data_IF_339426177519
#
_entry.id   IF_339426177519
#
_cell.length_a   1.000
_cell.length_b   1.000
_cell.length_c   1.000
_cell.angle_alpha   90.00
_cell.angle_beta   90.00
_cell.angle_gamma   90.00
#
_symmetry.space_group_name_H-M   'P 1'
#
loop_
_entity.id
_entity.type
_entity.pdbx_description
1 polymer ?
#
# COMPACT_ATOMS: atom_id res chain seq x y z
N UNK A 1 -14.65 -22.24 8.27
CA UNK A 1 -14.80 -21.45 9.23
C UNK A 1 -13.92 -21.35 10.32
N UNK A 2 -14.45 -22.17 11.11
CA UNK A 2 -13.39 -22.25 12.54
C UNK A 2 -12.14 -22.64 12.41
N UNK A 3 -11.50 -22.99 11.54
CA UNK A 3 -10.28 -23.37 11.28
C UNK A 3 -9.44 -22.09 10.56
N UNK A 4 -10.24 -21.33 9.60
CA UNK A 4 -9.84 -20.20 9.06
C UNK A 4 -9.82 -19.33 9.76
N UNK A 5 -10.46 -19.22 10.53
CA UNK A 5 -10.87 -18.10 11.95
C UNK A 5 -9.78 -18.19 12.47
N UNK A 6 -9.42 -19.39 13.28
CA UNK A 6 -7.74 -19.43 13.80
C UNK A 6 -6.78 -19.68 13.00
N UNK A 7 -6.81 -20.05 11.68
CA UNK A 7 -5.47 -19.40 10.84
C UNK A 7 -5.39 -17.92 10.88
N UNK A 8 -6.33 -16.90 10.66
CA UNK A 8 -6.15 -15.71 10.36
C UNK A 8 -5.88 -14.92 11.42
N UNK A 9 -6.46 -15.56 13.50
CA UNK A 9 -6.27 -14.83 14.37
C UNK A 9 -4.69 -15.28 14.48
N UNK A 10 -3.91 -16.63 14.42
CA UNK A 10 -2.54 -16.86 14.72
C UNK A 10 -1.78 -15.60 13.33
N UNK A 11 -1.61 -15.73 12.14
CA UNK A 11 -1.55 -15.28 10.89
C UNK A 11 -1.68 -13.77 12.05
N UNK A 12 -2.54 -12.81 12.56
CA UNK A 12 -2.82 -11.41 12.84
C UNK A 12 -1.43 -11.42 14.06
N UNK A 13 -1.55 -12.39 15.22
CA UNK A 13 -0.63 -12.22 16.26
C UNK A 13 0.51 -12.30 15.82
N UNK A 14 1.26 -13.10 14.68
CA UNK A 14 2.32 -12.94 14.51
C UNK A 14 2.55 -11.63 13.45
N UNK A 15 2.02 -11.07 12.95
CA UNK A 15 1.99 -10.02 12.46
C UNK A 15 2.04 -8.62 13.50
N UNK A 16 1.15 -8.79 14.39
CA UNK A 16 1.53 -7.77 15.37
C UNK A 16 2.52 -7.76 16.31
N UNK A 17 3.31 -8.83 16.53
CA UNK A 17 4.61 -9.57 17.51
C UNK A 17 5.66 -8.54 16.39
N UNK A 18 5.33 -8.79 15.19
CA UNK A 18 6.85 -8.17 14.01
C UNK A 18 6.89 -6.83 13.91
N UNK A 19 5.23 -6.32 13.74
CA UNK A 19 5.32 -5.04 13.94
C UNK A 19 5.82 -4.05 15.04
N UNK A 20 5.81 -4.79 16.47
CA UNK A 20 5.89 -3.97 17.25
C UNK A 20 7.41 -3.76 17.66
N UNK A 21 7.79 -5.02 17.41
CA UNK A 21 9.50 -4.98 17.09
C UNK A 21 10.23 -4.36 16.60
N UNK A 22 9.56 -4.04 15.35
CA UNK A 22 10.09 -3.06 14.03
C UNK A 22 10.09 -1.87 14.51
N UNK A 23 9.51 -1.21 15.49
CA UNK A 23 9.07 -0.42 16.34
C UNK A 23 10.92 -0.01 17.32
N UNK A 24 11.14 -0.50 17.29
CA UNK A 24 12.40 -0.31 17.94
C UNK A 24 14.09 -1.34 18.23
N UNK A 25 13.79 -2.32 16.77
CA UNK A 25 14.46 -3.12 16.30
C UNK A 25 14.86 -3.09 15.19
N UNK A 26 16.14 -3.17 14.51
CA UNK A 26 16.51 -3.40 12.95
C UNK A 26 15.62 -4.83 12.67
N UNK A 27 15.42 -4.99 11.45
CA UNK A 27 14.15 -5.97 11.19
C UNK A 27 15.73 -7.50 10.51
N UNK A 28 16.59 -6.43 10.65
CA UNK A 28 17.51 -7.88 9.99
C UNK A 28 18.08 -8.60 11.69
N UNK A 29 17.86 -8.03 12.88
CA UNK A 29 17.99 -8.42 13.83
C UNK A 29 16.96 -8.97 14.56
N UNK A 30 15.79 -8.79 13.94
CA UNK A 30 14.54 -9.98 14.70
C UNK A 30 14.64 -11.20 14.05
N UNK A 31 14.16 -12.15 14.83
CA UNK A 31 14.50 -13.71 14.54
C UNK A 31 13.04 -14.20 14.97
N UNK A 32 12.47 -15.23 14.23
CA UNK A 32 11.32 -16.33 13.78
C UNK A 32 11.33 -16.36 15.66
N UNK A 33 12.33 -16.90 16.36
CA UNK A 33 12.07 -17.15 17.85
C UNK A 33 11.72 -16.39 18.64
N UNK A 34 11.42 -15.34 18.61
CA UNK A 34 11.49 -13.80 19.12
C UNK A 34 9.99 -13.84 19.33
N UNK A 35 9.68 -13.93 17.80
CA UNK A 35 8.11 -13.89 17.68
C UNK A 35 6.86 -14.91 17.89
N UNK A 36 8.01 -16.06 18.24
CA UNK A 36 7.36 -17.20 18.43
C UNK A 36 7.07 -17.05 20.40
N UNK A 37 8.35 -16.37 20.75
CA UNK A 37 7.95 -16.40 21.95
C UNK A 37 6.74 -14.87 22.18
N UNK A 38 6.67 -14.31 21.35
CA UNK A 38 5.88 -13.11 21.69
C UNK A 38 4.22 -13.76 22.12
N UNK A 39 4.44 -14.57 20.66
CA UNK A 39 3.08 -14.94 20.63
C UNK A 39 2.68 -16.43 21.48
N UNK A 40 3.43 -17.08 22.51
CA UNK A 40 3.58 -18.74 22.66
C UNK A 40 2.95 -19.47 21.36
N UNK A 41 3.67 -19.23 20.44
CA UNK A 41 3.36 -19.92 19.39
C UNK A 41 4.79 -20.99 18.89
N UNK A 42 4.28 -22.29 18.55
CA UNK A 42 5.44 -23.43 18.64
C UNK A 42 5.95 -23.67 17.01
N UNK A 43 7.36 -23.55 16.70
CA UNK A 43 7.97 -23.47 15.79
C UNK A 43 6.87 -24.45 14.31
N UNK A 44 6.56 -25.00 14.29
CA UNK A 44 5.82 -25.67 13.51
C UNK A 44 4.74 -25.27 12.98
N UNK A 45 3.84 -24.19 13.59
CA UNK A 45 3.03 -23.21 13.14
C UNK A 45 3.46 -22.18 12.54
N UNK A 46 4.47 -21.45 12.42
CA UNK A 46 5.11 -20.82 11.79
C UNK A 46 5.48 -20.75 10.38
N UNK A 47 5.97 -21.96 10.13
CA UNK A 47 6.29 -22.60 8.88
C UNK A 47 4.89 -23.34 8.19
N UNK A 48 4.13 -23.26 8.96
CA UNK A 48 2.82 -24.16 8.00
C UNK A 48 2.06 -22.79 7.60
N UNK A 49 2.59 -21.21 7.96
CA UNK A 49 1.93 -20.31 7.30
C UNK A 49 2.86 -19.09 7.03
N UNK A 50 4.26 -19.37 6.91
CA UNK A 50 5.45 -18.36 6.57
C UNK A 50 5.95 -18.72 6.57
N UNK A 51 7.22 -19.33 5.03
CA UNK A 51 8.31 -19.69 4.84
C UNK A 51 9.87 -18.78 5.43
N UNK A 52 9.61 -17.77 5.74
CA UNK A 52 10.16 -16.68 6.78
C UNK A 52 9.61 -15.76 6.74
N UNK A 53 10.80 -14.63 7.75
CA UNK A 53 9.96 -13.80 8.45
C UNK A 53 9.77 -12.46 7.51
N UNK A 54 10.46 -12.64 5.88
CA UNK A 54 10.03 -11.51 5.00
C UNK A 54 8.48 -11.84 4.26
N UNK A 55 8.22 -12.60 4.27
CA UNK A 55 6.95 -13.70 3.54
C UNK A 55 5.79 -13.20 4.77
N UNK A 56 6.06 -13.12 6.24
CA UNK A 56 5.37 -12.28 7.44
C UNK A 56 5.79 -11.04 6.94
N UNK A 57 6.77 -10.19 6.80
CA UNK A 57 6.39 -8.54 6.65
C UNK A 57 5.29 -8.08 5.33
N UNK A 58 6.02 -8.94 4.37
CA UNK A 58 4.68 -8.79 3.24
C UNK A 58 3.44 -9.07 3.53
N UNK A 59 3.14 -10.14 3.94
CA UNK A 59 1.60 -10.67 4.32
C UNK A 59 1.26 -9.14 4.97
N UNK A 60 1.70 -8.97 6.06
CA UNK A 60 1.71 -7.98 7.08
C UNK A 60 1.06 -6.68 6.13
N UNK A 61 1.96 -6.59 5.91
CA UNK A 61 2.21 -4.83 5.12
C UNK A 61 0.63 -4.84 3.96
N UNK A 62 0.66 -6.10 3.12
CA UNK A 62 -0.32 -6.33 1.95
C UNK A 62 -2.15 -6.22 3.12
N UNK A 63 -2.41 -6.89 4.36
CA UNK A 63 -3.38 -7.22 4.88
C UNK A 63 -3.30 -5.88 5.49
N UNK A 64 -2.85 -4.92 6.17
CA UNK A 64 -3.07 -3.64 6.67
C UNK A 64 -3.34 -2.92 5.39
N UNK A 65 -3.14 -2.90 4.37
CA UNK A 65 -3.42 -2.14 3.07
C UNK A 65 -4.58 -2.46 2.47
N UNK A 66 -5.01 -3.20 2.21
CA UNK A 66 -6.17 -4.22 1.80
C UNK A 66 -6.91 -3.63 2.84
N UNK A 67 -6.83 -3.42 4.28
CA UNK A 67 -7.90 -3.27 5.03
C UNK A 67 -8.02 -1.39 5.35
N UNK A 68 -7.36 -1.07 4.89
CA UNK A 68 -7.19 0.27 4.13
C UNK A 68 -8.34 0.45 2.89
N UNK A 69 -7.87 0.14 2.24
CA UNK A 69 -9.32 0.03 1.02
C UNK A 69 -10.33 -0.20 1.59
N UNK A 70 -10.47 -1.38 2.40
CA UNK A 70 -12.10 -1.87 3.01
C UNK A 70 -12.29 -0.75 3.30
N UNK A 71 -12.12 0.01 3.68
CA UNK A 71 -12.50 1.65 4.33
C UNK A 71 -13.04 2.61 3.74
N UNK A 72 -12.52 2.61 2.26
CA UNK A 72 -12.88 3.21 1.38
C UNK A 72 -14.12 2.94 0.69
N UNK A 73 -14.95 3.91 1.13
CA UNK A 73 -16.49 3.81 0.98
C UNK A 73 -16.43 3.81 -1.21
N UNK A 74 -17.50 3.54 -1.67
CA UNK A 74 -17.51 3.63 -3.07
C UNK A 74 -17.73 5.43 -3.31
N UNK A 75 -18.22 6.17 -2.53
CA UNK A 75 -17.81 7.79 -2.23
C UNK A 75 -16.58 7.73 -2.09
N UNK A 76 -15.55 7.27 -2.47
CA UNK A 76 -14.56 7.96 -2.04
C UNK A 76 -13.65 8.79 -3.26
N UNK A 77 -12.81 9.74 -2.91
CA UNK A 77 -12.38 10.37 -3.92
C UNK A 77 -10.47 9.57 -4.10
N UNK A 78 -10.17 10.00 -5.03
CA UNK A 78 -8.78 9.94 -5.15
C UNK A 78 -8.01 10.23 -4.22
N UNK A 79 -8.10 11.67 -4.12
CA UNK A 79 -7.23 12.06 -2.98
C UNK A 79 -7.57 12.13 -1.35
N UNK A 80 -8.72 11.55 -1.18
CA UNK A 80 -9.18 11.12 0.02
C UNK A 80 -8.32 9.65 0.30
N UNK A 81 -8.50 8.64 -0.67
CA UNK A 81 -7.63 7.39 -0.56
C UNK A 81 -6.29 7.65 -0.68
N UNK A 82 -5.34 8.31 -0.98
CA UNK A 82 -3.96 8.93 -0.92
C UNK A 82 -3.69 9.30 0.61
N UNK A 83 -4.63 10.32 0.49
CA UNK A 83 -4.56 11.33 2.17
C UNK A 83 -3.89 9.52 3.39
N UNK A 84 -5.14 8.97 3.19
CA UNK A 84 -5.44 7.89 4.01
C UNK A 84 -3.80 7.13 4.12
N UNK A 85 -3.90 6.91 2.82
CA UNK A 85 -2.19 5.58 2.65
C UNK A 85 -1.41 6.78 3.06
N UNK A 86 -0.82 8.10 3.11
CA UNK A 86 0.02 9.09 3.54
C UNK A 86 0.25 8.83 5.08
N UNK A 87 -1.18 9.31 5.69
CA UNK A 87 -1.56 8.95 7.14
C UNK A 87 -0.98 7.73 7.96
N UNK A 88 -1.47 6.68 7.08
CA UNK A 88 -0.79 4.86 7.24
C UNK A 88 0.33 5.16 7.68
N UNK A 89 1.10 5.62 6.32
CA UNK A 89 2.61 4.91 6.62
C UNK A 89 2.98 6.62 7.78
N UNK A 90 2.99 7.57 7.97
CA UNK A 90 2.98 8.46 9.14
C UNK A 90 2.93 7.58 10.37
N UNK A 91 1.75 7.31 10.77
CA UNK A 91 2.05 6.50 11.80
C UNK A 91 2.33 5.18 12.30
N UNK A 92 2.72 4.94 10.95
CA UNK A 92 3.32 3.76 11.06
C UNK A 92 5.01 4.07 10.67
N UNK A 93 5.31 4.82 10.80
CA UNK A 93 6.40 5.55 10.08
C UNK A 93 7.87 4.71 10.67
N UNK A 94 8.19 4.53 11.89
CA UNK A 94 9.18 2.80 12.40
C UNK A 94 8.94 1.75 11.67
N UNK A 95 8.21 2.03 11.34
CA UNK A 95 7.75 -0.07 10.47
C UNK A 95 7.89 0.44 9.36
N UNK A 96 7.37 1.47 8.81
CA UNK A 96 7.81 1.41 7.31
C UNK A 96 8.93 1.77 6.79
N UNK A 97 9.86 2.91 7.80
CA UNK A 97 10.85 2.79 7.07
C UNK A 97 11.96 1.57 7.66
N UNK A 98 11.75 1.06 8.66
CA UNK A 98 12.42 -0.69 8.73
C UNK A 98 12.57 -1.45 8.08
N UNK A 99 10.84 -1.59 7.43
CA UNK A 99 10.62 -2.28 6.06
C UNK A 99 11.20 -1.57 4.87
N UNK A 100 11.67 -0.70 4.27
CA UNK A 100 12.08 -0.06 3.58
C UNK A 100 14.06 -0.57 3.83
N UNK A 101 14.25 0.36 4.75
CA UNK A 101 15.44 -0.30 4.75
C UNK A 101 16.33 -2.20 4.80
N UNK A 102 15.16 -2.77 5.06
CA UNK A 102 15.39 -4.47 5.11
C UNK A 102 14.70 -4.90 4.03
N UNK A 103 13.79 -4.78 2.85
CA UNK A 103 13.27 -5.00 1.62
C UNK A 103 14.03 -4.38 0.32
N UNK A 104 14.70 -3.01 0.44
CA UNK A 104 14.67 -2.20 -0.38
C UNK A 104 13.27 -1.41 -1.00
N UNK A 105 14.01 -0.37 -1.63
CA UNK A 105 12.79 0.30 -2.06
C UNK A 105 12.00 -0.57 -2.86
N UNK A 106 12.60 -1.08 -4.35
CA UNK A 106 11.92 -1.64 -5.03
C UNK A 106 10.66 -2.35 -4.33
N UNK A 107 10.94 -3.18 -3.83
CA UNK A 107 9.72 -4.22 -2.81
C UNK A 107 8.89 -3.13 -2.08
N UNK A 108 9.47 -2.39 -1.35
CA UNK A 108 8.11 -1.35 -0.85
C UNK A 108 7.23 -0.81 -2.31
N UNK A 109 7.67 -0.39 -2.62
CA UNK A 109 7.14 0.22 -3.81
C UNK A 109 6.16 -0.21 -4.75
N UNK A 110 6.77 -1.62 -5.18
CA UNK A 110 5.93 -2.74 -5.68
C UNK A 110 4.69 -3.11 -4.71
N UNK A 111 5.03 -3.45 -3.50
CA UNK A 111 3.42 -3.21 -2.71
C UNK A 111 2.98 -2.40 -2.53
N UNK A 112 3.11 -1.15 -2.22
CA UNK A 112 2.36 0.54 -2.48
C UNK A 112 1.51 0.04 -3.72
N UNK A 113 2.40 0.23 -4.96
CA UNK A 113 2.13 -0.06 -5.99
C UNK A 113 0.89 -1.09 -6.46
N UNK A 114 0.59 -1.92 -5.97
CA UNK A 114 -0.42 -2.98 -6.21
C UNK A 114 -1.28 -2.28 -5.61
N UNK A 115 -1.53 -2.00 -4.48
CA UNK A 115 -2.84 -1.65 -3.68
C UNK A 115 -3.17 0.05 -4.24
N UNK A 116 -2.19 0.92 -4.45
CA UNK A 116 -2.59 2.06 -5.41
C UNK A 116 -3.39 1.36 -6.67
N UNK A 117 -2.53 0.77 -7.31
CA UNK A 117 -3.52 0.17 -8.75
C UNK A 117 -5.11 0.10 -8.30
N UNK A 118 -5.67 -0.47 -7.30
CA UNK A 118 -6.86 -0.91 -7.17
C UNK A 118 -7.87 0.06 -7.06
N UNK A 119 -7.06 1.34 -6.00
CA UNK A 119 -7.53 2.13 -5.70
C UNK A 119 -7.76 3.02 -7.17
N UNK A 120 -6.82 3.01 -8.13
CA UNK A 120 -7.15 3.85 -9.10
C UNK A 120 -8.21 3.73 -9.95
N UNK A 121 -7.87 2.19 -10.30
CA UNK A 121 -9.21 1.75 -11.20
C UNK A 121 -10.21 1.23 -10.13
N UNK A 122 -10.78 1.68 -8.87
CA UNK A 122 -12.09 2.15 -8.52
C UNK A 122 -12.46 3.28 -8.78
N UNK A 123 -11.42 4.32 -8.75
CA UNK A 123 -11.31 6.17 -8.83
C UNK A 123 -12.01 6.04 -10.42
N UNK A 124 -11.45 5.50 -11.68
CA UNK A 124 -11.52 5.42 -12.77
C UNK A 124 -12.95 4.93 -13.36
N UNK A 125 -12.55 3.45 -12.97
CA UNK A 125 -14.07 2.88 -13.33
C UNK A 125 -15.55 3.45 -13.29
N UNK A 126 -15.52 4.26 -11.47
CA UNK A 126 -16.46 4.40 -10.93
C UNK A 126 -16.79 6.39 -11.37
N UNK A 127 -15.98 7.28 -11.76
CA UNK A 127 -15.83 8.57 -11.61
C UNK A 127 -15.95 8.45 -13.31
N UNK A 128 -15.40 7.74 -14.29
CA UNK A 128 -15.37 7.90 -15.80
C UNK A 128 -15.74 6.95 -16.46
N UNK A 129 -17.00 6.08 -15.67
CA UNK A 129 -17.44 4.93 -16.71
C UNK A 129 -18.04 5.59 -18.36
N UNK A 130 -18.70 6.45 -18.08
CA UNK A 130 -19.33 6.97 -19.59
C UNK A 130 -17.66 7.68 -20.33
N UNK A 131 -16.61 7.33 -20.61
CA UNK A 131 -15.56 8.02 -21.04
C UNK A 131 -15.20 6.45 -21.79
N UNK A 132 -15.08 6.50 -23.24
CA UNK A 132 -14.93 5.02 -24.09
C UNK A 132 -13.15 5.55 -24.13
N UNK A 133 -12.47 4.91 -23.24
CA UNK A 133 -11.20 4.80 -23.78
C UNK A 133 -10.82 2.99 -24.14
N UNK A 134 -9.72 3.08 -25.21
CA UNK A 134 -9.24 1.89 -25.21
C UNK A 134 -8.85 1.08 -24.15
N UNK A 135 -8.83 -0.08 -23.64
CA UNK A 135 -8.17 -1.19 -22.36
C UNK A 135 -7.00 -0.89 -22.35
N UNK A 136 -6.04 -0.67 -23.23
CA UNK A 136 -4.70 -0.70 -23.24
C UNK A 136 -4.28 0.89 -22.77
N UNK A 137 -4.76 2.31 -23.31
CA UNK A 137 -4.94 3.17 -23.08
C UNK A 137 -4.83 3.53 -21.98
N UNK A 138 -6.02 3.21 -21.17
CA UNK A 138 -6.64 3.08 -19.83
C UNK A 138 -5.70 2.66 -19.04
N UNK A 139 -5.22 1.21 -19.22
CA UNK A 139 -3.89 1.13 -18.43
C UNK A 139 -2.56 1.57 -18.02
N UNK A 140 -2.67 2.21 -19.70
CA UNK A 140 -1.62 2.88 -19.10
C UNK A 140 -1.29 4.62 -18.63
N UNK A 141 -2.51 5.12 -18.56
CA UNK A 141 -2.74 5.88 -17.95
C UNK A 141 -2.82 5.91 -16.27
N UNK A 142 -3.52 4.88 -15.93
CA UNK A 142 -3.33 4.51 -14.55
C UNK A 142 -2.29 4.19 -14.13
N UNK A 143 -1.08 3.09 -15.24
CA UNK A 143 0.23 2.70 -14.36
C UNK A 143 0.87 4.14 -14.32
N UNK A 144 0.90 4.69 -15.20
CA UNK A 144 1.56 6.33 -15.15
C UNK A 144 1.19 6.88 -13.90
N UNK A 145 0.44 7.11 -13.42
CA UNK A 145 -0.31 8.01 -12.39
C UNK A 145 -0.17 7.55 -10.95
N UNK A 146 0.31 6.08 -10.70
CA UNK A 146 -0.17 5.42 -9.79
C UNK A 146 1.72 5.53 -9.60
N UNK A 147 2.23 5.31 -10.80
CA UNK A 147 4.37 5.02 -10.23
C UNK A 147 4.18 6.49 -10.15
N UNK A 148 3.85 7.50 -10.46
CA UNK A 148 4.00 9.12 -10.10
C UNK A 148 4.08 9.18 -8.14
N UNK A 149 2.68 8.50 -7.96
CA UNK A 149 2.60 8.88 -6.44
C UNK A 149 3.15 7.73 -5.41
N UNK A 150 3.18 6.70 -6.11
CA UNK A 150 4.35 5.71 -5.47
C UNK A 150 5.46 6.21 -5.17
N UNK A 151 5.75 6.30 -5.96
CA UNK A 151 7.42 7.41 -5.78
C UNK A 151 7.62 8.39 -5.02
N UNK A 152 6.32 9.49 -5.29
CA UNK A 152 6.21 10.96 -4.37
C UNK A 152 6.25 10.14 -3.13
N UNK A 153 5.34 9.51 -2.25
CA UNK A 153 5.06 8.34 -1.36
C UNK A 153 6.70 8.26 -0.69
N UNK A 154 6.83 7.01 -1.45
CA UNK A 154 8.50 6.71 -1.18
C UNK A 154 9.34 8.00 -1.01
N UNK A 155 9.52 9.08 -1.66
CA UNK A 155 10.42 9.49 -1.51
C UNK A 155 10.21 10.55 -0.41
N UNK A 156 8.98 10.93 0.23
CA UNK A 156 8.21 11.79 1.01
C UNK A 156 8.74 10.91 2.45
N UNK A 157 9.00 9.63 2.55
CA UNK A 157 8.74 8.64 3.59
C UNK A 157 10.39 8.66 3.85
N UNK A 158 11.40 8.51 2.69
CA UNK A 158 12.91 8.75 3.07
C UNK A 158 13.27 9.96 3.38
N UNK A 159 12.89 11.07 2.82
CA UNK A 159 12.94 11.84 3.06
C UNK A 159 12.45 12.18 4.31
N UNK A 160 12.34 11.86 5.12
CA UNK A 160 12.05 12.15 7.06
C UNK A 160 10.16 12.80 6.83
N UNK A 161 9.31 12.74 5.96
CA UNK A 161 8.01 13.13 5.95
C UNK A 161 7.57 14.66 6.63
N UNK A 162 8.87 15.36 6.21
CA UNK A 162 8.87 16.91 6.61
C UNK A 162 7.60 17.77 6.25
N UNK A 163 6.64 17.37 5.29
CA UNK A 163 5.28 17.92 5.01
C UNK A 163 4.34 17.14 5.86
N UNK A 164 3.29 17.79 6.09
CA UNK A 164 2.03 16.66 6.67
C UNK A 164 1.63 15.57 5.27
N UNK A 165 1.09 14.66 5.52
CA UNK A 165 -0.09 14.01 4.62
C UNK A 165 -0.74 15.15 4.08
N UNK A 166 -1.67 16.13 4.31
CA UNK A 166 -2.53 17.10 3.55
C UNK A 166 -1.33 17.60 2.81
N UNK A 167 -1.08 18.38 3.67
CA UNK A 167 0.47 19.01 2.57
C UNK A 167 0.73 18.21 1.33
N UNK A 168 1.59 17.12 1.25
CA UNK A 168 2.16 16.59 0.13
C UNK A 168 0.67 16.06 -0.56
N UNK A 169 -0.42 15.88 -0.36
CA UNK A 169 -1.69 15.45 -1.47
C UNK A 169 -1.87 17.05 -1.86
N UNK A 170 -2.08 18.24 -1.41
CA UNK A 170 -2.08 19.11 -1.84
C UNK A 170 -1.22 19.60 -2.63
N UNK A 171 0.15 19.36 -2.71
CA UNK A 171 0.92 19.75 -3.96
C UNK A 171 1.12 18.26 -5.04
N UNK A 172 0.65 17.46 -4.65
CA UNK A 172 0.32 16.10 -5.88
C UNK A 172 -0.57 16.85 -6.55
N UNK A 173 -1.73 17.06 -5.90
CA UNK A 173 -3.08 17.61 -6.65
C UNK A 173 -3.28 18.87 -7.38
N UNK A 174 -2.29 19.91 -6.93
CA UNK A 174 -1.86 20.99 -8.00
C UNK A 174 -0.98 21.19 -8.99
N UNK A 175 -0.71 20.04 -9.18
CA UNK A 175 0.26 19.28 -9.93
C UNK A 175 -0.02 18.18 -11.32
N UNK A 176 -1.03 17.75 -10.30
CA UNK A 176 -1.58 17.06 -11.44
C UNK A 176 -3.28 16.77 -11.35
N UNK A 177 -4.02 18.33 -10.87
CA UNK A 177 -5.10 18.34 -10.92
C UNK A 177 -5.75 18.18 -12.48
N UNK A 178 -7.02 17.08 -12.39
CA UNK A 178 -7.45 17.31 -13.61
C UNK A 178 -6.86 15.93 -15.03
N UNK A 179 -4.91 15.99 -14.47
CA UNK A 179 -4.59 15.32 -15.33
C UNK A 179 -5.19 14.19 -15.64
N UNK A 180 -5.89 13.27 -15.19
CA UNK A 180 -6.07 11.62 -15.15
C UNK A 180 -7.14 12.08 -16.10
N UNK A 181 -8.11 13.00 -15.54
CA UNK A 181 -9.69 13.18 -16.18
C UNK A 181 -9.30 13.46 -17.98
N UNK A 182 -8.27 14.28 -18.12
CA UNK A 182 -7.73 15.15 -19.46
C UNK A 182 -7.05 13.89 -20.08
N UNK A 183 -6.45 13.08 -19.95
CA UNK A 183 -5.52 12.28 -20.28
C UNK A 183 -6.81 11.30 -21.14
N UNK A 184 -7.40 10.41 -19.94
CA UNK A 184 -8.67 9.57 -20.47
C UNK A 184 -9.67 10.40 -21.69
N UNK A 185 -9.91 11.46 -21.36
CA UNK A 185 -10.63 12.22 -22.56
C UNK A 185 -9.83 12.56 -23.80
N UNK A 186 -8.60 13.14 -23.54
CA UNK A 186 -7.80 13.03 -25.00
C UNK A 186 -7.38 11.50 -25.98
N UNK A 187 -7.16 10.82 -24.68
CA UNK A 187 -7.22 9.19 -25.31
C UNK A 187 -8.59 9.07 -26.39
N UNK A 188 -9.52 9.13 -25.37
CA UNK A 188 -11.11 9.31 -26.14
C UNK A 188 -11.16 9.70 -27.71
N UNK A 189 -10.74 10.81 -27.46
CA UNK A 189 -10.98 11.86 -28.37
C UNK A 189 -9.98 11.17 -30.17
N UNK A 190 -8.64 11.22 -29.58
CA UNK A 190 -7.39 10.73 -30.68
C UNK A 190 -8.01 9.42 -31.42
N UNK A 191 -8.81 8.24 -30.91
CA UNK A 191 -9.45 7.48 -32.37
C UNK A 191 -10.93 8.06 -33.15
N UNK A 192 -11.18 8.86 -32.65
CA UNK A 192 -12.47 9.43 -33.63
C UNK A 192 -12.31 10.11 -34.78
N UNK A 193 -10.35 10.21 -34.69
CA UNK A 193 -9.97 11.17 -36.02
C UNK A 193 -9.64 10.31 -36.95
#
# INVERSE_FOLDING_TARGET
MKNEEMSTQTKNSLAAALKKRMETTEFSKIRVSDLLKDCNIVRSTFYYYFSDIYELLEWMLNTELIGLLEKCDELYTWDQGVTMLMEYVRDNSKMCICAFHSIGRESLEKMFYKNCYVLMERFVNTGFSNVEVAAEDKAFIMDFYVRAYVSALAAWLVGGMKKNPQEMVDIIERTVSGGIEDSLKRSAASRKS
#
